data_IF_535076156987
#
_entry.id   IF_535076156987
#
_cell.length_a   1.000
_cell.length_b   1.000
_cell.length_c   1.000
_cell.angle_alpha   90.00
_cell.angle_beta   90.00
_cell.angle_gamma   90.00
#
_symmetry.space_group_name_H-M   'P 1'
#
loop_
_entity.id
_entity.type
_entity.pdbx_description
1 polymer ?
#
# COMPACT_ATOMS: atom_id res chain seq x y z
N UNK A 1 -2.01 -7.28 -28.56
CA UNK A 1 -3.35 -7.76 -28.63
C UNK A 1 -3.84 -8.79 -30.11
N UNK A 2 -2.61 -9.01 -31.28
CA UNK A 2 -3.37 -9.42 -32.52
C UNK A 2 -3.81 -10.80 -32.01
N UNK A 3 -3.35 -11.63 -31.41
CA UNK A 3 -3.95 -13.38 -30.83
C UNK A 3 -5.56 -13.15 -30.56
N UNK A 4 -5.70 -12.17 -29.88
CA UNK A 4 -6.92 -11.81 -29.44
C UNK A 4 -7.63 -10.69 -30.08
N UNK A 5 -7.76 -10.22 -31.15
CA UNK A 5 -8.50 -10.17 -32.47
C UNK A 5 -8.74 -10.92 -32.68
N UNK A 6 -7.64 -11.47 -33.37
CA UNK A 6 -7.96 -12.85 -34.47
C UNK A 6 -9.12 -13.87 -33.75
N UNK A 7 -8.75 -14.27 -32.54
CA UNK A 7 -9.67 -15.28 -31.60
C UNK A 7 -11.41 -14.34 -31.92
N UNK A 8 -11.42 -13.02 -31.56
CA UNK A 8 -12.63 -12.54 -31.45
C UNK A 8 -13.37 -12.37 -32.81
N UNK A 9 -12.69 -12.48 -34.11
CA UNK A 9 -12.91 -11.91 -35.10
C UNK A 9 -13.59 -9.96 -35.01
N UNK A 10 -12.61 -9.54 -34.52
CA UNK A 10 -13.01 -8.28 -33.75
C UNK A 10 -11.45 -7.25 -34.05
N UNK A 11 -11.36 -6.20 -34.91
CA UNK A 11 -10.41 -5.44 -34.93
C UNK A 11 -10.19 -4.35 -34.01
N UNK A 12 -9.15 -4.78 -32.46
CA UNK A 12 -9.05 -3.60 -32.15
C UNK A 12 -8.08 -2.61 -32.52
N UNK A 13 -8.40 -0.81 -31.63
CA UNK A 13 -7.48 -0.01 -32.27
C UNK A 13 -5.90 -0.61 -32.03
N UNK A 14 -4.62 0.13 -32.48
CA UNK A 14 -3.46 -0.28 -31.99
C UNK A 14 -2.85 0.05 -30.71
N UNK A 15 -2.29 -0.72 -29.89
CA UNK A 15 -1.51 -0.59 -28.50
C UNK A 15 -1.00 0.41 -28.45
N UNK A 16 -1.20 1.83 -27.21
CA UNK A 16 -0.27 2.91 -26.80
C UNK A 16 -0.21 2.53 -25.96
N UNK A 17 0.16 1.53 -25.02
CA UNK A 17 0.46 1.22 -23.66
C UNK A 17 1.99 1.74 -23.67
N UNK A 18 3.01 1.84 -24.14
CA UNK A 18 3.92 1.86 -24.45
C UNK A 18 4.22 3.30 -24.24
N UNK A 19 3.36 4.49 -24.27
CA UNK A 19 3.09 5.69 -24.11
C UNK A 19 2.51 6.26 -22.79
N UNK A 20 1.50 5.11 -21.87
CA UNK A 20 0.71 5.20 -21.02
C UNK A 20 1.74 5.09 -19.27
N UNK A 21 1.57 6.01 -18.45
CA UNK A 21 2.13 6.05 -17.48
C UNK A 21 1.25 4.65 -16.59
N UNK A 22 1.73 4.25 -16.22
CA UNK A 22 1.51 2.90 -14.61
C UNK A 22 0.55 3.89 -13.37
N UNK A 23 -0.44 3.21 -13.20
CA UNK A 23 -1.48 4.35 -12.15
C UNK A 23 -0.31 4.64 -11.24
N UNK A 24 -0.48 5.81 -10.78
CA UNK A 24 0.79 6.57 -9.89
C UNK A 24 2.06 6.66 -10.00
N UNK A 25 2.29 6.80 -11.42
CA UNK A 25 3.79 6.77 -12.11
C UNK A 25 3.76 8.15 -13.10
N UNK A 26 3.04 8.73 -13.38
CA UNK A 26 2.90 10.05 -14.09
C UNK A 26 3.93 11.18 -13.50
N UNK A 27 5.13 10.87 -13.08
CA UNK A 27 6.14 11.38 -12.72
C UNK A 27 7.15 11.98 -13.88
N UNK A 28 7.40 12.69 -14.49
CA UNK A 28 8.87 12.72 -15.21
C UNK A 28 10.13 12.86 -14.90
N UNK A 29 10.04 13.75 -13.42
CA UNK A 29 11.08 14.11 -12.36
C UNK A 29 10.83 13.76 -11.36
N UNK A 30 11.76 12.51 -10.63
CA UNK A 30 11.84 11.95 -8.75
C UNK A 30 11.99 13.05 -8.38
N UNK A 31 12.98 13.77 -8.36
CA UNK A 31 13.67 14.95 -7.78
C UNK A 31 12.77 15.57 -7.27
N UNK A 32 12.68 16.65 -8.42
CA UNK A 32 11.15 17.79 -8.45
C UNK A 32 10.00 17.22 -7.57
N UNK A 33 9.39 15.85 -8.04
CA UNK A 33 8.80 14.89 -7.39
C UNK A 33 8.68 15.41 -5.80
N UNK A 34 9.75 14.34 -5.29
CA UNK A 34 10.26 14.38 -3.75
C UNK A 34 10.47 15.90 -3.10
N UNK A 35 10.76 16.97 -3.99
CA UNK A 35 11.02 18.61 -3.11
C UNK A 35 9.99 19.13 -3.22
N UNK A 36 8.82 18.21 -3.85
CA UNK A 36 7.63 19.19 -3.89
C UNK A 36 6.20 18.60 -2.73
N UNK A 37 6.62 17.55 -2.15
CA UNK A 37 5.86 16.35 -1.76
C UNK A 37 6.95 16.88 -0.22
N UNK A 38 8.53 17.09 -0.05
CA UNK A 38 8.85 17.56 1.46
C UNK A 38 8.02 19.01 1.79
N UNK A 39 8.19 19.93 0.48
CA UNK A 39 7.53 21.48 0.63
C UNK A 39 6.33 21.49 1.07
N UNK A 40 5.65 20.37 0.83
CA UNK A 40 3.73 20.12 1.00
C UNK A 40 3.85 19.60 2.60
N UNK A 41 4.58 18.49 2.93
CA UNK A 41 3.71 17.45 4.14
C UNK A 41 5.15 17.37 5.35
N UNK A 42 6.52 17.97 4.92
CA UNK A 42 7.51 18.66 6.10
C UNK A 42 6.80 18.52 7.73
N UNK A 43 6.05 19.29 7.39
CA UNK A 43 5.39 20.02 8.83
C UNK A 43 4.20 18.97 9.79
N UNK A 44 3.65 18.14 8.83
CA UNK A 44 2.90 17.00 9.54
C UNK A 44 3.56 15.93 9.59
N UNK A 45 4.71 15.44 8.98
CA UNK A 45 4.97 13.93 8.70
C UNK A 45 6.42 14.14 9.32
N UNK A 46 7.06 12.94 9.52
CA UNK A 46 8.63 12.82 9.53
C UNK A 46 9.13 12.90 8.19
N UNK A 47 10.47 12.96 8.13
CA UNK A 47 11.21 13.10 6.74
C UNK A 47 11.51 11.54 6.43
N UNK A 48 11.24 10.75 7.17
CA UNK A 48 10.94 8.68 6.62
C UNK A 48 9.71 8.47 5.95
N UNK A 49 9.10 8.94 6.50
CA UNK A 49 7.62 8.69 6.41
C UNK A 49 7.05 9.43 4.84
N UNK A 50 8.10 10.46 4.23
CA UNK A 50 7.68 11.52 3.44
C UNK A 50 8.20 10.84 2.07
N UNK A 51 9.97 10.30 2.56
CA UNK A 51 10.44 9.59 1.31
C UNK A 51 10.10 7.88 0.99
N UNK A 52 9.16 7.56 2.05
CA UNK A 52 8.83 6.21 2.05
C UNK A 52 7.52 6.33 1.27
N UNK A 53 6.52 7.25 1.24
CA UNK A 53 5.26 7.34 1.11
C UNK A 53 5.78 7.28 -0.48
N UNK A 54 6.33 8.72 -0.53
CA UNK A 54 6.68 9.32 -2.36
C UNK A 54 7.22 8.11 -3.02
N UNK A 55 8.27 8.01 -2.43
CA UNK A 55 8.93 6.39 -3.43
C UNK A 55 8.42 5.11 -3.77
N UNK A 56 7.63 4.87 -2.78
CA UNK A 56 6.15 3.59 -3.19
C UNK A 56 5.12 3.85 -3.77
N UNK A 57 4.12 4.62 -3.37
CA UNK A 57 3.07 5.29 -4.01
C UNK A 57 3.33 6.51 -4.85
N UNK A 58 4.10 6.76 -5.06
CA UNK A 58 4.08 8.08 -6.24
C UNK A 58 3.26 8.42 -5.80
N UNK A 59 2.56 9.29 -6.90
CA UNK A 59 1.47 10.63 -7.21
C UNK A 59 0.20 10.03 -5.95
N UNK A 60 0.58 8.95 -5.96
CA UNK A 60 -1.09 8.19 -5.08
C UNK A 60 -0.86 8.63 -3.40
N UNK A 61 0.47 8.58 -3.02
CA UNK A 61 0.92 9.26 -1.59
C UNK A 61 0.29 10.60 -1.39
N UNK A 62 -0.41 11.29 -2.12
CA UNK A 62 -0.63 12.68 -1.52
C UNK A 62 -2.16 11.99 -1.36
N UNK A 63 -2.84 11.03 -1.79
CA UNK A 63 -3.96 10.81 -0.94
C UNK A 63 -3.59 10.14 0.42
N UNK A 64 -2.65 9.12 0.55
CA UNK A 64 -2.33 8.77 2.21
C UNK A 64 -1.57 9.56 2.65
N UNK A 65 -1.20 10.40 2.73
CA UNK A 65 -1.13 12.17 3.58
C UNK A 65 -2.59 12.78 3.60
N UNK A 66 -3.52 12.90 3.06
CA UNK A 66 -5.02 13.19 3.18
C UNK A 66 -5.56 12.64 3.84
N UNK A 67 -5.64 11.36 3.77
CA UNK A 67 -6.15 9.92 4.75
C UNK A 67 -5.47 10.65 6.44
N UNK A 68 -4.33 10.62 6.47
CA UNK A 68 -3.76 10.79 7.66
C UNK A 68 -4.09 11.83 8.30
N UNK A 69 -4.11 13.08 7.50
CA UNK A 69 -4.45 14.43 8.09
C UNK A 69 -5.44 14.62 8.47
N UNK A 70 -6.76 13.85 7.36
CA UNK A 70 -8.36 13.90 8.27
C UNK A 70 -8.64 12.82 8.95
N UNK A 71 -8.19 12.12 9.41
CA UNK A 71 -7.60 10.68 10.78
C UNK A 71 -6.51 10.33 11.38
N UNK A 72 -6.17 11.26 12.42
CA UNK A 72 -4.96 11.10 13.22
C UNK A 72 -4.85 10.06 13.38
N UNK A 73 -5.92 9.28 13.53
CA UNK A 73 -5.49 7.93 13.99
C UNK A 73 -4.61 6.87 13.11
N UNK A 74 -4.79 7.72 11.22
CA UNK A 74 -4.35 6.29 10.79
C UNK A 74 -2.74 7.22 10.41
N UNK A 75 -2.49 8.24 11.02
CA UNK A 75 -0.99 9.05 10.66
C UNK A 75 -0.12 8.16 11.87
N UNK A 76 -0.80 7.19 12.70
CA UNK A 76 0.46 6.44 13.62
C UNK A 76 1.54 5.88 12.82
N UNK A 77 3.03 6.00 12.86
CA UNK A 77 3.96 5.25 11.94
C UNK A 77 3.72 4.05 12.87
N UNK A 78 4.53 2.70 12.06
CA UNK A 78 4.00 1.51 12.28
C UNK A 78 5.68 0.77 11.96
N UNK A 79 6.58 1.78 11.62
CA UNK A 79 7.98 0.82 11.84
C UNK A 79 8.89 1.94 11.18
N UNK A 80 10.14 1.97 11.71
CA UNK A 80 11.31 3.20 11.51
C UNK A 80 11.43 3.60 10.23
N UNK A 81 11.19 2.58 8.90
CA UNK A 81 11.19 3.08 7.71
C UNK A 81 10.03 3.82 7.12
N UNK A 82 9.30 4.09 7.72
CA UNK A 82 8.26 5.58 8.10
C UNK A 82 6.68 5.17 7.37
N UNK A 83 6.18 3.99 7.12
CA UNK A 83 5.17 3.16 6.92
C UNK A 83 4.55 3.52 8.02
N UNK A 84 2.61 4.01 7.57
CA UNK A 84 1.95 4.44 8.56
C UNK A 84 0.79 3.86 8.55
N UNK A 85 -0.39 3.79 9.39
CA UNK A 85 -1.22 2.77 9.41
C UNK A 85 -2.39 3.47 8.37
N UNK A 86 -2.28 4.51 7.59
CA UNK A 86 -3.27 5.22 6.94
C UNK A 86 -2.90 4.29 5.39
N UNK A 87 -1.50 3.85 4.85
CA UNK A 87 -1.23 3.00 3.91
C UNK A 87 -2.10 1.09 4.08
N UNK A 88 -2.55 0.85 5.15
CA UNK A 88 -3.18 -0.34 5.44
C UNK A 88 -4.55 0.13 5.19
N UNK A 89 -4.94 1.19 5.43
CA UNK A 89 -6.33 1.73 4.77
C UNK A 89 -6.67 1.50 3.23
N UNK A 90 -5.33 2.26 3.14
CA UNK A 90 -5.49 2.49 1.38
C UNK A 90 -5.13 1.24 0.54
N UNK A 91 -4.28 0.26 1.34
CA UNK A 91 -4.62 -0.90 0.88
C UNK A 91 -5.81 -1.28 0.43
N UNK A 92 -6.52 -1.35 1.47
CA UNK A 92 -7.88 -2.39 1.74
C UNK A 92 -9.25 -1.40 0.61
N UNK A 93 -8.71 -0.30 0.53
CA UNK A 93 -9.84 0.69 -0.13
C UNK A 93 -9.70 0.98 -1.83
N UNK A 94 -8.30 1.19 -1.76
CA UNK A 94 -8.09 1.44 -3.56
C UNK A 94 -7.09 0.53 -4.40
N UNK A 95 -6.39 -0.53 -3.20
CA UNK A 95 -5.29 -1.40 -4.01
C UNK A 95 -5.93 -2.91 -3.82
N UNK A 96 -7.98 -3.03 -3.06
CA UNK A 96 -8.64 -4.10 -2.47
C UNK A 96 -7.51 -5.41 -2.30
N UNK A 97 -7.15 -4.91 -1.01
CA UNK A 97 -6.33 -5.98 -0.65
C UNK A 97 -7.65 -6.90 0.36
N UNK A 98 -7.19 -7.69 0.66
CA UNK A 98 -8.69 -8.60 0.86
C UNK A 98 -8.29 -9.56 2.42
N UNK A 99 -6.54 -10.00 3.14
CA UNK A 99 -6.31 -10.65 3.59
C UNK A 99 -4.69 -9.94 4.32
N UNK A 100 -4.79 -9.87 5.29
CA UNK A 100 -3.22 -9.49 6.08
C UNK A 100 -1.82 -9.55 5.08
N UNK A 101 -1.90 -11.19 4.57
CA UNK A 101 -0.81 -11.22 3.48
C UNK A 101 -0.86 -10.09 2.37
N UNK A 102 -2.35 -10.00 1.93
CA UNK A 102 -1.64 -8.65 0.88
C UNK A 102 -0.99 -7.38 1.17
N UNK A 103 -1.85 -7.00 2.17
CA UNK A 103 -1.31 -5.95 3.21
C UNK A 103 0.27 -6.15 3.16
N UNK A 104 0.21 -7.21 4.13
CA UNK A 104 2.36 -7.27 4.54
C UNK A 104 3.33 -7.60 3.89
N UNK A 105 2.83 -8.57 2.62
CA UNK A 105 3.79 -8.79 1.80
C UNK A 105 3.42 -8.41 0.24
N UNK A 106 2.16 -7.52 -0.17
CA UNK A 106 2.08 -7.41 -1.36
C UNK A 106 1.92 -5.90 -2.02
N UNK A 107 1.38 -4.81 -0.59
CA UNK A 107 0.63 -3.57 -0.98
C UNK A 107 1.95 -2.45 0.01
N UNK A 108 2.59 -2.92 1.03
CA UNK A 108 2.71 -2.30 2.16
C UNK A 108 4.60 -3.04 2.54
N UNK A 109 5.18 -2.34 2.60
CA UNK A 109 6.59 -2.93 2.98
C UNK A 109 6.63 -3.19 4.78
N UNK A 110 5.76 -3.43 5.15
CA UNK A 110 5.64 -3.96 6.68
C UNK A 110 6.03 -5.29 6.70
N UNK A 111 6.10 -6.86 6.01
CA UNK A 111 6.53 -7.45 5.79
C UNK A 111 8.10 -7.86 5.32
N UNK A 112 8.63 -6.78 4.86
CA UNK A 112 9.33 -6.69 3.76
C UNK A 112 10.77 -7.36 4.85
N UNK A 113 11.19 -6.96 5.83
CA UNK A 113 11.81 -7.55 6.82
C UNK A 113 12.14 -8.33 7.65
N UNK A 114 10.76 -9.18 7.19
CA UNK A 114 10.37 -10.10 8.63
C UNK A 114 9.43 -9.75 9.13
N UNK A 115 9.13 -10.56 10.07
CA UNK A 115 7.59 -10.29 11.21
C UNK A 115 8.38 -8.85 12.42
N UNK A 116 7.41 -7.65 12.09
CA UNK A 116 7.39 -6.71 12.39
C UNK A 116 6.77 -6.65 13.93
N UNK A 117 6.74 -7.53 14.47
CA UNK A 117 6.32 -7.85 16.18
C UNK A 117 4.73 -7.56 15.91
N UNK A 118 4.49 -7.89 17.34
CA UNK A 118 2.87 -8.47 17.78
C UNK A 118 1.95 -7.39 18.06
N UNK A 119 2.64 -5.95 18.28
CA UNK A 119 1.85 -4.66 18.65
C UNK A 119 1.38 -4.12 16.95
N UNK A 120 2.24 -4.47 15.93
CA UNK A 120 1.82 -3.45 14.75
C UNK A 120 0.98 -4.99 14.24
N UNK A 121 1.29 -6.32 13.99
CA UNK A 121 0.17 -7.04 13.96
C UNK A 121 -1.41 -6.77 14.83
N UNK A 122 -1.53 -6.48 15.33
CA UNK A 122 -2.27 -6.18 16.41
C UNK A 122 -2.85 -4.92 15.72
N UNK A 123 -2.35 -3.80 15.42
CA UNK A 123 -2.66 -2.61 14.80
C UNK A 123 -3.66 -2.94 13.41
N UNK A 124 -2.92 -3.41 12.99
CA UNK A 124 -3.42 -3.55 11.46
C UNK A 124 -4.83 -4.52 10.84
N UNK A 125 -4.53 -5.64 12.23
CA UNK A 125 -5.59 -6.43 12.28
C UNK A 125 -7.03 -5.40 12.88
N UNK A 126 -6.68 -5.07 13.90
CA UNK A 126 -7.72 -4.04 14.02
C UNK A 126 -8.60 -2.83 13.61
N UNK A 127 -7.67 -2.58 12.26
CA UNK A 127 -8.41 -1.62 11.23
C UNK A 127 -9.08 -2.60 10.11
N UNK A 128 -8.15 -3.73 9.67
CA UNK A 128 -8.61 -4.55 8.70
C UNK A 128 -9.90 -5.45 9.01
N UNK A 129 -9.92 -5.47 9.76
CA UNK A 129 -11.13 -6.47 10.68
C UNK A 129 -12.28 -5.53 10.71
N UNK A 130 -12.46 -4.49 10.70
CA UNK A 130 -13.53 -2.80 11.59
C UNK A 130 -13.70 -2.71 9.55
N UNK A 131 -12.79 -2.55 8.60
CA UNK A 131 -12.88 -2.63 7.27
C UNK A 131 -13.32 -3.42 6.42
N UNK A 132 -13.34 -4.33 6.61
CA UNK A 132 -13.49 -5.59 6.05
C UNK A 132 -14.77 -6.75 6.39
N UNK A 133 -15.20 -6.26 7.77
CA UNK A 133 -16.33 -6.69 8.83
C UNK A 133 -15.48 -8.40 9.09
N UNK A 134 -15.11 -8.15 9.60
CA UNK A 134 -14.12 -9.84 10.00
C UNK A 134 -14.72 -10.00 11.48
N UNK A 135 -15.30 -11.04 11.53
CA UNK A 135 -15.47 -11.62 12.93
C UNK A 135 -14.16 -12.05 13.40
N UNK A 136 -14.22 -12.26 14.74
CA UNK A 136 -12.94 -13.16 16.06
C UNK A 136 -12.35 -14.23 15.36
N UNK A 137 -13.19 -15.37 14.38
CA UNK A 137 -12.86 -16.21 13.90
C UNK A 137 -11.96 -16.07 12.79
N UNK A 138 -12.24 -15.39 11.45
CA UNK A 138 -11.42 -14.35 10.85
C UNK A 138 -10.45 -13.81 10.93
N UNK A 139 -10.34 -13.13 11.92
CA UNK A 139 -9.09 -12.68 12.51
C UNK A 139 -8.56 -13.35 13.04
N UNK A 140 -8.75 -14.72 13.96
CA UNK A 140 -8.00 -15.31 14.13
C UNK A 140 -7.16 -16.26 13.05
N UNK A 141 -7.89 -16.96 12.20
CA UNK A 141 -7.36 -17.40 10.72
C UNK A 141 -5.99 -16.41 10.10
N UNK A 142 -6.37 -15.25 10.00
CA UNK A 142 -5.59 -14.34 9.15
C UNK A 142 -4.74 -14.50 9.78
N UNK A 143 -4.77 -14.08 11.49
CA UNK A 143 -3.48 -13.76 12.21
C UNK A 143 -2.39 -15.19 12.01
N UNK A 144 -2.59 -16.23 11.85
CA UNK A 144 -2.46 -17.98 12.15
C UNK A 144 -1.61 -17.89 10.74
N UNK A 145 -2.19 -17.47 9.37
CA UNK A 145 -2.03 -17.62 7.92
C UNK A 145 -0.42 -16.62 7.89
N UNK A 146 -0.50 -15.27 8.18
CA UNK A 146 0.57 -14.43 8.25
C UNK A 146 1.57 -14.56 9.33
N UNK A 147 1.38 -15.41 10.38
CA UNK A 147 2.50 -15.97 11.04
C UNK A 147 3.84 -17.19 10.77
N UNK A 148 2.64 -17.69 10.34
CA UNK A 148 3.17 -18.86 9.53
C UNK A 148 3.97 -18.78 8.24
N UNK A 149 3.99 -17.45 7.40
CA UNK A 149 4.29 -17.02 6.40
C UNK A 149 5.40 -16.62 7.15
N UNK A 150 5.86 -16.10 7.93
CA UNK A 150 6.95 -15.69 8.85
C UNK A 150 7.91 -16.76 8.70
N UNK A 151 7.89 -17.44 8.96
CA UNK A 151 8.55 -19.04 9.69
C UNK A 151 9.51 -19.01 7.87
N UNK A 152 10.30 -19.59 8.33
CA UNK A 152 11.35 -20.19 7.65
C UNK A 152 11.55 -21.20 7.43
N UNK A 153 11.74 -21.99 6.12
CA UNK A 153 11.58 -23.30 5.80
C UNK A 153 12.79 -24.29 6.64
N UNK A 154 11.83 -25.28 6.99
CA UNK A 154 12.95 -26.44 8.04
C UNK A 154 14.32 -26.91 7.09
#
# INVERSE_FOLDING_TARGET
MEVVQMKLNFNLKDSITYNNYLSGCEIRNMEEFMIKLHKQFDEDFQLNTVEYLGRNYGRESKKIFELAMKDKSLAEVLTDDGEILAEVYYAIKYEMAKTLKDIFFRRTGLGTLGNPGEAIIKKVINLTSKMLFWDKERQLLEYNSLIEAFKLPE
#
